data_IF_888760379017
#
_entry.id   IF_888760379017
#
_cell.length_a   1.000
_cell.length_b   1.000
_cell.length_c   1.000
_cell.angle_alpha   90.00
_cell.angle_beta   90.00
_cell.angle_gamma   90.00
#
_symmetry.space_group_name_H-M   'P 1'
#
loop_
_entity.id
_entity.type
_entity.pdbx_description
1 polymer ?
#
# COMPACT_ATOMS: atom_id res chain seq x y z
N UNK A 1 10.26 -11.61 -3.03
CA UNK A 1 9.66 -10.98 -2.86
C UNK A 1 9.52 -9.88 -1.39
N UNK A 2 10.01 -10.44 -0.60
CA UNK A 2 9.98 -9.34 0.94
C UNK A 2 10.24 -8.07 0.70
N UNK A 3 11.38 -8.18 -0.70
CA UNK A 3 12.55 -6.62 -0.67
C UNK A 3 11.23 -5.58 -1.48
N UNK A 4 10.97 -6.02 -2.27
CA UNK A 4 9.38 -5.71 -3.39
C UNK A 4 8.74 -5.02 -2.29
N UNK A 5 8.12 -5.73 -1.42
CA UNK A 5 7.23 -5.12 -0.09
C UNK A 5 7.55 -3.71 -0.01
N UNK A 6 9.37 -4.63 0.79
CA UNK A 6 9.65 -3.05 1.96
C UNK A 6 9.94 -2.00 1.05
N UNK A 7 10.49 -2.38 -0.20
CA UNK A 7 10.16 -0.95 -1.74
C UNK A 7 9.06 -0.64 -1.10
N UNK A 8 7.95 -0.94 -1.70
CA UNK A 8 6.07 -0.18 -1.69
C UNK A 8 6.17 0.71 -0.51
N UNK A 9 6.94 0.17 0.47
CA UNK A 9 6.32 0.82 1.77
C UNK A 9 7.55 1.77 2.03
N UNK A 10 8.48 1.90 1.56
CA UNK A 10 9.29 3.35 1.61
C UNK A 10 8.76 4.47 0.85
N UNK A 11 8.09 3.64 -0.55
CA UNK A 11 7.37 4.52 -1.44
C UNK A 11 5.97 5.39 -1.37
N UNK A 12 5.11 4.31 -0.22
CA UNK A 12 4.19 4.85 0.16
C UNK A 12 4.62 5.74 1.16
N UNK A 13 5.28 5.67 2.16
CA UNK A 13 5.55 6.46 3.17
C UNK A 13 6.28 7.54 2.96
N UNK A 14 7.06 7.83 1.85
CA UNK A 14 6.99 8.78 1.24
C UNK A 14 6.28 10.14 0.85
N UNK A 15 5.27 8.91 -0.35
CA UNK A 15 4.05 9.64 -0.62
C UNK A 15 3.08 10.36 0.63
N UNK A 16 3.22 9.62 2.26
CA UNK A 16 2.55 10.31 2.76
C UNK A 16 2.81 11.77 3.50
N UNK A 17 4.63 11.69 3.22
CA UNK A 17 5.23 12.83 3.61
C UNK A 17 4.73 13.75 3.05
N UNK A 18 4.88 13.63 1.64
CA UNK A 18 4.58 14.48 0.75
C UNK A 18 2.92 15.26 0.84
N UNK A 19 1.71 14.18 0.73
CA UNK A 19 0.60 14.49 1.08
C UNK A 19 0.04 14.83 2.17
N UNK A 20 0.51 15.17 3.58
CA UNK A 20 0.56 15.38 4.83
C UNK A 20 0.79 17.12 4.83
N UNK A 21 1.59 17.53 3.20
CA UNK A 21 1.31 19.03 2.87
C UNK A 21 0.34 19.64 2.05
N UNK A 22 -0.68 18.82 1.92
CA UNK A 22 -1.77 19.10 1.12
C UNK A 22 -2.76 19.37 2.12
N UNK A 23 -3.54 20.55 1.42
CA UNK A 23 -4.71 20.63 1.68
C UNK A 23 -5.73 19.41 1.58
N UNK A 24 -7.19 19.20 2.63
CA UNK A 24 -8.08 18.74 2.80
C UNK A 24 -8.77 18.42 0.90
N UNK A 25 -9.27 19.74 1.07
CA UNK A 25 -9.39 19.90 -0.39
C UNK A 25 -9.04 19.33 -1.79
N UNK A 26 -7.72 19.67 -1.73
CA UNK A 26 -6.35 19.12 -2.59
C UNK A 26 -6.87 17.32 -2.37
N UNK A 27 -6.76 16.70 -1.59
CA UNK A 27 -6.38 15.60 -1.03
C UNK A 27 -7.76 14.95 -1.43
N UNK A 28 -8.92 15.53 -1.73
CA UNK A 28 -10.07 15.07 -1.76
C UNK A 28 -10.79 15.50 -3.09
N UNK A 29 -9.90 16.12 -4.26
CA UNK A 29 -10.72 16.57 -5.75
C UNK A 29 -10.79 15.88 -6.00
N UNK A 30 -11.53 15.74 -7.29
CA UNK A 30 -12.21 14.70 -7.76
C UNK A 30 -11.38 14.83 -9.30
N UNK A 31 -10.46 13.63 -9.56
CA UNK A 31 -9.73 13.81 -10.59
C UNK A 31 -10.14 12.52 -11.72
N UNK A 32 -9.26 12.92 -13.08
CA UNK A 32 -9.12 11.70 -14.33
C UNK A 32 -9.02 10.20 -13.46
N UNK A 33 -9.11 9.19 -13.72
CA UNK A 33 -8.85 7.79 -13.35
C UNK A 33 -8.50 7.35 -12.06
N UNK A 34 -7.88 6.31 -11.58
CA UNK A 34 -8.26 6.08 -10.34
C UNK A 34 -9.10 5.67 -9.54
N UNK A 35 -8.84 5.83 -8.16
CA UNK A 35 -10.23 6.08 -7.01
C UNK A 35 -10.48 7.18 -7.29
N UNK A 36 -10.19 8.20 -8.06
CA UNK A 36 -11.02 9.46 -8.07
C UNK A 36 -10.01 10.56 -7.21
N UNK A 37 -9.15 10.89 -6.21
CA UNK A 37 -8.55 11.11 -5.48
C UNK A 37 -7.89 10.73 -4.57
N UNK A 38 -6.53 11.54 -4.49
CA UNK A 38 -5.27 11.17 -3.40
C UNK A 38 -5.85 10.68 -2.69
N UNK A 39 -6.79 10.90 -1.77
CA UNK A 39 -6.94 10.46 -0.50
C UNK A 39 -7.07 8.56 -0.68
N UNK A 40 -8.41 8.73 -1.43
CA UNK A 40 -8.61 7.63 -1.60
C UNK A 40 -7.72 6.46 -2.19
N UNK A 41 -7.42 6.84 -3.30
CA UNK A 41 -6.30 6.32 -4.10
C UNK A 41 -5.16 5.30 -3.02
N UNK A 42 -4.87 6.17 -1.65
CA UNK A 42 -3.63 6.14 -0.80
C UNK A 42 -4.93 4.99 -0.12
N UNK A 43 -5.77 5.62 0.32
CA UNK A 43 -6.62 4.27 1.28
C UNK A 43 -6.74 2.91 0.11
N UNK A 44 -7.29 3.01 -0.92
CA UNK A 44 -7.67 1.55 -1.54
C UNK A 44 -6.12 0.98 -1.81
N UNK A 45 -5.02 1.70 -2.04
CA UNK A 45 -3.66 1.18 -2.00
C UNK A 45 -3.62 0.09 -0.16
N UNK A 46 -4.20 0.40 0.18
CA UNK A 46 -3.50 -0.01 1.83
C UNK A 46 -4.64 -0.82 1.71
N UNK A 47 -5.99 -0.89 1.76
CA UNK A 47 -6.78 -1.65 1.85
C UNK A 47 -7.01 -2.82 1.07
N UNK A 48 -6.37 -3.00 -0.22
CA UNK A 48 -6.34 -4.20 -1.16
C UNK A 48 -5.55 -4.98 -0.38
N UNK A 49 -3.97 -4.26 0.06
CA UNK A 49 -3.03 -5.14 0.55
C UNK A 49 -3.47 -5.60 1.39
N UNK A 50 -4.36 -5.25 2.42
CA UNK A 50 -4.47 -5.79 4.09
C UNK A 50 -5.03 -7.04 3.45
N UNK A 51 -6.58 -6.54 2.77
CA UNK A 51 -7.56 -7.80 2.23
C UNK A 51 -6.88 -9.70 1.89
N UNK A 52 -5.89 -8.76 0.78
CA UNK A 52 -5.12 -9.97 0.53
C UNK A 52 -4.10 -10.83 1.40
N UNK A 53 -3.31 -10.21 2.04
CA UNK A 53 -2.39 -10.43 3.33
C UNK A 53 -3.39 -11.55 4.18
N UNK A 54 -4.56 -11.18 4.82
CA UNK A 54 -5.49 -11.34 5.58
C UNK A 54 -5.99 -12.49 5.12
N UNK A 55 -6.51 -12.71 3.49
CA UNK A 55 -6.48 -13.78 3.06
C UNK A 55 -5.88 -15.10 2.81
N UNK A 56 -4.72 -15.23 2.41
CA UNK A 56 -3.27 -15.84 2.50
C UNK A 56 -3.11 -16.11 4.30
N UNK A 57 -3.67 -15.50 5.01
CA UNK A 57 -3.49 -16.07 6.23
C UNK A 57 -4.65 -16.91 6.80
N UNK A 58 -6.14 -16.84 6.21
CA UNK A 58 -6.66 -17.37 6.80
C UNK A 58 -7.52 -16.51 7.70
N UNK A 59 -6.92 -15.70 7.72
CA UNK A 59 -8.03 -14.46 8.65
C UNK A 59 -9.15 -13.78 8.01
N UNK A 60 -9.98 -13.59 8.54
CA UNK A 60 -11.34 -12.82 8.39
C UNK A 60 -10.80 -11.39 7.64
N UNK A 61 -11.42 -10.39 7.18
CA UNK A 61 -11.19 -9.36 6.09
C UNK A 61 -11.38 -8.17 7.34
N UNK A 62 -10.70 -7.44 7.47
CA UNK A 62 -11.29 -6.25 7.85
C UNK A 62 -11.99 -5.02 7.97
N UNK A 63 -12.37 -5.06 6.36
CA UNK A 63 -13.31 -4.05 5.44
C UNK A 63 -13.10 -2.66 6.41
N UNK A 64 -12.42 -2.04 6.43
CA UNK A 64 -12.13 -0.77 6.97
C UNK A 64 -13.26 0.12 6.47
N UNK A 65 -14.00 1.02 7.17
CA UNK A 65 -14.86 2.09 6.33
C UNK A 65 -13.83 3.32 5.75
N UNK A 66 -14.18 3.64 4.50
CA UNK A 66 -13.21 4.62 4.61
C UNK A 66 -13.97 5.80 4.83
N UNK A 67 -14.77 6.21 5.16
CA UNK A 67 -15.36 7.13 6.07
C UNK A 67 -14.23 7.00 7.04
N UNK A 68 -14.02 6.61 7.82
CA UNK A 68 -13.27 6.64 8.80
C UNK A 68 -11.54 7.02 9.13
N UNK A 69 -11.30 7.12 7.79
CA UNK A 69 -10.04 7.39 7.01
C UNK A 69 -9.57 9.01 6.35
N UNK A 70 -10.17 10.25 7.17
CA UNK A 70 -10.30 11.23 6.34
C UNK A 70 -8.65 12.26 6.34
N UNK A 71 -7.89 11.80 6.97
CA UNK A 71 -6.46 12.22 6.78
C UNK A 71 -5.18 11.33 6.44
N UNK A 72 -4.02 11.95 6.23
CA UNK A 72 -3.18 11.13 5.43
C UNK A 72 -3.06 10.31 6.96
N UNK A 73 -2.54 10.89 8.24
CA UNK A 73 -2.37 10.23 9.72
C UNK A 73 -3.19 9.57 9.86
N UNK A 74 -4.26 8.99 9.03
CA UNK A 74 -5.20 7.90 9.20
C UNK A 74 -4.94 6.43 8.73
N UNK A 75 -4.44 6.77 7.23
CA UNK A 75 -4.05 5.99 6.53
C UNK A 75 -2.59 5.66 6.86
N UNK A 76 -1.76 6.73 7.32
CA UNK A 76 -0.33 6.11 7.53
C UNK A 76 -0.72 5.06 8.97
N UNK A 77 -1.27 5.45 10.41
CA UNK A 77 -1.79 4.34 11.07
C UNK A 77 -2.31 3.11 10.26
N UNK A 78 -2.83 2.78 9.66
CA UNK A 78 -3.77 2.17 9.06
C UNK A 78 -2.56 0.68 8.47
N UNK A 79 -1.84 1.62 7.93
CA UNK A 79 -0.98 0.77 6.89
C UNK A 79 -0.34 -0.19 8.20
N UNK A 80 0.55 0.90 8.99
CA UNK A 80 1.41 0.70 9.50
C UNK A 80 0.86 -0.39 10.87
N UNK A 81 -0.31 -0.50 11.16
CA UNK A 81 -0.88 -1.43 12.04
C UNK A 81 -1.03 -2.90 11.22
N UNK A 82 -1.41 -3.27 10.00
CA UNK A 82 -1.18 -4.31 9.21
C UNK A 82 -0.07 -4.74 8.24
N UNK A 83 0.71 -4.03 8.41
CA UNK A 83 2.35 -4.87 7.92
C UNK A 83 2.84 -6.19 8.60
N UNK A 84 2.36 -6.17 9.98
CA UNK A 84 2.90 -7.10 10.20
C UNK A 84 1.97 -8.37 9.70
N UNK A 85 0.92 -8.38 9.64
CA UNK A 85 0.35 -9.30 8.80
C UNK A 85 0.64 -9.92 7.16
N UNK A 86 1.19 -8.73 6.62
CA UNK A 86 1.61 -8.59 5.17
C UNK A 86 2.78 -9.60 5.40
N UNK A 87 4.06 -9.27 6.32
CA UNK A 87 5.20 -9.76 6.43
C UNK A 87 4.80 -11.26 7.05
N UNK A 88 3.66 -11.72 7.70
CA UNK A 88 3.49 -13.07 7.55
C UNK A 88 3.05 -13.54 6.74
N UNK A 89 2.36 -12.73 5.91
CA UNK A 89 1.59 -13.69 4.43
C UNK A 89 2.88 -13.95 3.69
N UNK A 90 3.65 -13.05 3.51
CA UNK A 90 5.11 -12.98 2.28
C UNK A 90 6.21 -14.57 2.99
N UNK A 91 5.90 -14.42 4.29
CA UNK A 91 7.29 -15.38 5.04
C UNK A 91 6.23 -16.81 4.99
N UNK A 92 4.80 -17.27 5.06
CA UNK A 92 4.26 -17.92 5.55
C UNK A 92 4.25 -19.73 4.41
N UNK A 93 4.97 -20.21 4.87
CA UNK A 93 4.90 -21.92 4.52
C UNK A 93 3.35 -22.34 4.44
N UNK A 94 2.87 -23.15 3.79
CA UNK A 94 1.29 -23.63 3.71
C UNK A 94 0.76 -23.49 2.33
N UNK A 95 -1.10 -23.73 2.21
CA UNK A 95 -1.07 -24.29 1.05
C UNK A 95 -0.91 -23.09 -0.02
N UNK A 96 -0.20 -23.95 -1.01
CA UNK A 96 -0.07 -22.66 -2.42
C UNK A 96 -1.78 -22.04 -2.79
N UNK A 97 -2.43 -22.45 -2.70
CA UNK A 97 -3.93 -22.08 -2.94
C UNK A 97 -4.99 -21.33 -2.07
N UNK A 98 -5.21 -19.85 -2.41
CA UNK A 98 -5.93 -19.67 -1.18
C UNK A 98 -7.60 -19.14 -1.80
N UNK A 99 -8.52 -19.04 -1.28
CA UNK A 99 -9.91 -18.75 -1.68
C UNK A 99 -10.09 -17.62 -0.52
N UNK A 100 -10.45 -16.44 -1.06
CA UNK A 100 -10.49 -15.29 -0.15
C UNK A 100 -12.31 -15.34 -0.03
N UNK A 101 -12.98 -14.87 1.08
CA UNK A 101 -14.39 -15.28 1.36
C UNK A 101 -15.11 -14.65 0.39
N UNK A 102 -14.52 -13.08 0.16
CA UNK A 102 -15.44 -12.52 -0.79
C UNK A 102 -15.32 -12.74 -2.08
N UNK A 103 -14.46 -14.29 -2.90
CA UNK A 103 -14.94 -14.99 -4.17
C UNK A 103 -14.81 -15.99 -4.04
N UNK A 104 -15.35 -16.71 -4.80
CA UNK A 104 -15.88 -17.90 -5.70
C UNK A 104 -14.47 -18.54 -6.14
N UNK A 105 -13.60 -17.80 -6.09
CA UNK A 105 -12.28 -18.76 -7.12
C UNK A 105 -10.97 -18.62 -6.03
N UNK A 106 -10.02 -19.56 -6.50
CA UNK A 106 -9.14 -20.04 -5.70
C UNK A 106 -7.74 -19.19 -6.71
N UNK A 107 -6.95 -18.82 -6.02
CA UNK A 107 -5.44 -17.99 -6.71
C UNK A 107 -4.28 -18.67 -5.91
N UNK A 108 -3.66 -19.21 -6.78
CA UNK A 108 -1.87 -19.21 -6.48
C UNK A 108 -1.69 -18.08 -5.37
N UNK A 109 -1.03 -18.39 -3.90
CA UNK A 109 -0.43 -17.29 -3.36
C UNK A 109 0.72 -16.31 -3.72
N UNK A 110 1.38 -16.94 -4.59
CA UNK A 110 2.42 -16.22 -5.23
C UNK A 110 1.60 -15.03 -6.21
N UNK A 111 0.91 -15.52 -6.75
CA UNK A 111 0.12 -14.61 -8.10
C UNK A 111 -1.10 -13.45 -7.22
N UNK A 112 -1.55 -13.92 -6.11
CA UNK A 112 -1.93 -12.87 -4.93
C UNK A 112 -0.55 -11.93 -4.30
N UNK A 113 0.48 -12.50 -3.73
CA UNK A 113 2.05 -11.28 -3.21
C UNK A 113 2.14 -10.91 -5.23
N UNK A 114 2.36 -11.15 -6.42
CA UNK A 114 2.54 -10.36 -7.06
C UNK A 114 1.36 -9.34 -7.35
N UNK A 115 0.46 -9.38 -7.54
CA UNK A 115 -1.20 -8.62 -7.27
C UNK A 115 -0.83 -7.14 -6.18
N UNK A 116 -0.92 -7.69 -5.45
CA UNK A 116 -0.55 -6.63 -4.27
C UNK A 116 0.40 -5.70 -4.55
N UNK A 117 1.51 -6.06 -5.45
CA UNK A 117 2.68 -5.02 -5.88
C UNK A 117 2.24 -4.81 -6.97
N UNK A 118 1.99 -5.25 -8.40
CA UNK A 118 1.96 -4.59 -8.90
C UNK A 118 0.64 -3.66 -8.96
N UNK A 119 -0.54 -3.80 -7.69
CA UNK A 119 -1.59 -3.05 -8.00
C UNK A 119 -0.90 -1.64 -7.24
N UNK A 120 -0.21 -1.96 -6.34
CA UNK A 120 0.39 -0.94 -5.50
C UNK A 120 0.95 0.26 -6.55
N UNK A 121 2.27 -0.17 -7.00
CA UNK A 121 3.19 0.45 -8.40
C UNK A 121 2.29 1.02 -9.31
N UNK A 122 0.57 0.41 -9.87
CA UNK A 122 -0.12 0.84 -10.49
C UNK A 122 -0.21 2.36 -10.10
N UNK A 123 -1.40 2.66 -8.56
CA UNK A 123 -1.80 3.31 -8.50
C UNK A 123 -0.57 4.43 -7.83
N UNK A 124 0.90 4.26 -7.43
CA UNK A 124 1.91 4.97 -7.20
C UNK A 124 1.88 5.80 -8.77
N UNK A 125 2.09 5.29 -10.06
CA UNK A 125 1.90 6.16 -11.40
C UNK A 125 0.94 7.09 -11.67
N UNK A 126 -0.30 6.74 -10.89
CA UNK A 126 -1.57 7.75 -10.92
C UNK A 126 -0.86 8.86 -10.27
N UNK A 127 -0.82 8.35 -8.84
CA UNK A 127 -0.87 9.34 -7.80
C UNK A 127 0.76 10.68 -8.64
N UNK A 128 1.40 9.81 -9.35
CA UNK A 128 2.49 10.85 -9.73
C UNK A 128 2.15 11.52 -10.75
N UNK A 129 0.54 10.79 -11.43
CA UNK A 129 0.89 12.41 -12.91
C UNK A 129 -0.08 12.80 -11.98
N UNK A 130 -0.93 12.90 -10.74
CA UNK A 130 -2.00 14.20 -10.49
C UNK A 130 -0.49 15.00 -9.89
N UNK A 131 0.36 14.64 -8.75
CA UNK A 131 1.43 15.67 -8.55
C UNK A 131 1.60 16.33 -9.48
N UNK A 132 2.14 15.93 -10.77
CA UNK A 132 2.67 16.92 -11.58
C UNK A 132 1.91 18.15 -11.90
N UNK A 133 0.69 17.15 -12.03
CA UNK A 133 -0.67 18.35 -12.60
C UNK A 133 -0.63 19.32 -11.50
N UNK A 134 -0.02 19.21 -10.21
CA UNK A 134 -0.29 20.39 -9.16
C UNK A 134 0.77 20.93 -8.84
N UNK A 135 1.84 20.57 -9.66
CA UNK A 135 3.14 21.52 -8.89
C UNK A 135 4.07 20.63 -8.24
N UNK A 136 3.86 19.63 -7.97
CA UNK A 136 4.58 19.06 -6.67
C UNK A 136 5.11 17.62 -7.42
N UNK A 137 7.05 17.90 -7.32
CA UNK A 137 7.67 16.52 -7.48
C UNK A 137 7.10 15.44 -7.18
N UNK A 138 6.71 14.08 -7.84
CA UNK A 138 6.72 13.32 -7.78
C UNK A 138 7.85 12.15 -6.69
N UNK A 139 7.21 11.64 -5.65
CA UNK A 139 8.29 9.99 -5.56
C UNK A 139 8.84 9.50 -6.74
N UNK A 140 9.93 9.38 -6.73
CA UNK A 140 10.89 8.53 -6.86
C UNK A 140 10.70 7.02 -7.15
N UNK A 141 10.25 6.59 -8.20
CA UNK A 141 9.94 4.97 -7.68
C UNK A 141 11.28 4.29 -8.37
N UNK A 142 11.83 4.69 -8.69
CA UNK A 142 13.29 4.03 -9.26
C UNK A 142 14.14 2.63 -8.20
N UNK A 143 13.88 1.45 -8.22
CA UNK A 143 14.58 0.68 -7.85
C UNK A 143 15.77 0.40 -7.35
N UNK A 144 16.58 0.60 -8.34
CA UNK A 144 17.27 0.49 -8.62
C UNK A 144 18.32 1.70 -7.80
N UNK A 145 18.18 3.05 -7.94
CA UNK A 145 18.93 3.83 -7.00
C UNK A 145 18.37 4.32 -5.83
N UNK A 146 17.72 3.52 -5.44
CA UNK A 146 17.11 4.11 -3.80
C UNK A 146 18.21 3.36 -2.88
N UNK A 147 18.74 3.80 -1.61
CA UNK A 147 19.04 3.18 -1.05
C UNK A 147 18.48 2.31 0.00
N UNK A 148 18.34 1.21 -0.26
CA UNK A 148 18.42 0.22 0.79
C UNK A 148 18.39 0.40 2.22
N UNK A 149 17.62 0.71 2.67
CA UNK A 149 17.87 1.08 4.40
C UNK A 149 18.95 -0.17 5.08
N UNK A 150 19.63 0.62 5.13
CA UNK A 150 20.95 -0.45 6.04
C UNK A 150 20.08 -0.79 7.44
N UNK A 151 20.16 -1.66 7.08
CA UNK A 151 19.27 -2.70 8.49
C UNK A 151 19.24 -1.74 9.41
N UNK A 152 18.75 -0.97 10.52
CA UNK A 152 18.49 -0.38 11.58
C UNK A 152 19.63 -1.48 12.47
N UNK A 153 20.81 -1.67 12.83
CA UNK A 153 21.91 -2.05 13.39
C UNK A 153 22.39 -1.07 14.14
N UNK A 154 21.26 -1.91 15.45
CA UNK A 154 22.16 -1.32 16.91
C UNK A 154 21.81 -0.08 17.43
N UNK A 155 20.96 0.08 18.39
CA UNK A 155 20.94 1.01 19.06
C UNK A 155 20.33 0.21 20.67
N UNK A 156 21.43 -0.82 21.52
CA UNK A 156 21.58 -1.17 22.61
C UNK A 156 22.90 -2.10 22.69
N UNK A 157 23.08 -0.83 23.22
CA UNK A 157 24.64 -0.66 24.19
C UNK A 157 24.11 0.50 25.55
#
# INVERSE_FOLDING_TARGET
>A
MKKLFQYNWTVRDEWFMICEKLSREELTKTRTGGMKSILRTLFHIIDVEISWARAILGKDDVLPAESDYTSIQDLRKLSEQYRKDVIHAVSRKGPDLVKPDWMNQTFPKEDILRHILAHEIHHMGQLSVWAREIGIEPVSANVISRPQEKAAKKQHL
#
